data_IF_243281048675
#
_entry.id   IF_243281048675
#
_cell.length_a   1.000
_cell.length_b   1.000
_cell.length_c   1.000
_cell.angle_alpha   90.00
_cell.angle_beta   90.00
_cell.angle_gamma   90.00
#
_symmetry.space_group_name_H-M   'P 1'
#
loop_
_entity.id
_entity.type
_entity.pdbx_description
1 polymer ?
#
# COMPACT_ATOMS: atom_id res chain seq x y z
N UNK A 1 4.53 -6.01 -13.67
CA UNK A 1 4.88 -4.34 -13.70
C UNK A 1 5.78 -4.60 -12.58
N UNK A 2 7.02 -3.57 -12.10
CA UNK A 2 8.08 -3.35 -10.93
C UNK A 2 6.94 -2.46 -10.01
N UNK A 3 7.58 -2.97 -8.97
CA UNK A 3 7.15 -2.60 -7.87
C UNK A 3 7.81 -1.00 -7.32
N UNK A 4 6.44 -0.19 -7.77
CA UNK A 4 6.64 1.38 -7.68
C UNK A 4 6.68 1.81 -5.79
N UNK A 5 7.70 2.14 -5.64
CA UNK A 5 7.83 2.58 -4.05
C UNK A 5 7.03 3.67 -3.58
N UNK A 6 7.28 4.43 -4.50
CA UNK A 6 6.23 5.82 -4.40
C UNK A 6 4.72 5.73 -4.57
N UNK A 7 4.49 4.61 -5.46
CA UNK A 7 2.83 4.36 -5.74
C UNK A 7 2.82 3.74 -4.06
N UNK A 8 3.35 2.70 -3.51
CA UNK A 8 2.94 2.18 -2.40
C UNK A 8 2.95 2.55 -1.14
N UNK A 9 3.95 3.55 -1.10
CA UNK A 9 4.07 4.91 -0.38
C UNK A 9 2.90 5.49 -0.21
N UNK A 10 2.61 6.07 -1.38
CA UNK A 10 0.81 6.92 -1.16
C UNK A 10 -0.17 6.23 -1.08
N UNK A 11 -0.01 4.57 -1.52
CA UNK A 11 -1.24 4.07 -1.08
C UNK A 11 -1.36 3.89 0.27
N UNK A 12 -0.26 3.48 0.90
CA UNK A 12 -0.50 3.30 2.12
C UNK A 12 -0.80 4.07 3.50
N UNK A 13 -0.12 5.42 2.86
CA UNK A 13 -0.33 6.57 3.76
C UNK A 13 -1.49 6.98 4.05
N UNK A 14 -2.41 6.71 2.42
CA UNK A 14 -4.09 7.24 2.73
C UNK A 14 -4.91 6.31 4.48
N UNK A 15 -3.83 5.78 4.65
CA UNK A 15 -4.44 4.95 5.68
C UNK A 15 -4.00 5.38 7.19
N UNK A 16 -3.01 6.40 6.96
CA UNK A 16 -2.19 6.61 8.08
C UNK A 16 -2.74 8.09 8.57
N UNK A 17 -2.94 9.11 7.49
CA UNK A 17 -3.63 10.04 6.97
C UNK A 17 -5.14 10.39 7.10
N UNK A 18 -5.69 9.39 7.29
CA UNK A 18 -6.99 8.82 7.58
C UNK A 18 -7.59 9.70 8.85
N UNK A 19 -8.30 9.99 9.41
CA UNK A 19 -8.92 10.35 10.84
C UNK A 19 -9.68 9.03 11.32
N UNK A 20 -9.78 7.88 10.13
CA UNK A 20 -10.57 6.48 10.73
C UNK A 20 -9.66 5.50 10.88
N UNK A 21 -10.20 4.72 11.61
CA UNK A 21 -9.45 3.41 12.15
C UNK A 21 -9.22 2.42 10.73
N UNK A 22 -10.26 2.42 9.70
CA UNK A 22 -10.72 1.27 8.56
C UNK A 22 -11.34 2.75 7.60
N UNK A 23 -10.82 2.48 6.60
CA UNK A 23 -11.21 3.71 5.28
C UNK A 23 -11.89 2.60 3.92
N UNK A 24 -12.33 2.88 3.07
CA UNK A 24 -12.88 2.27 1.87
C UNK A 24 -12.15 2.72 0.42
N UNK A 25 -12.52 2.09 -0.39
CA UNK A 25 -12.66 2.36 -2.04
C UNK A 25 -12.76 3.89 -2.34
N UNK A 26 -13.78 4.50 -2.02
CA UNK A 26 -14.07 5.80 -2.72
C UNK A 26 -12.74 6.01 -1.77
N UNK A 27 -12.71 6.72 -0.34
CA UNK A 27 -11.19 6.96 0.17
C UNK A 27 -9.91 7.33 -0.39
N UNK A 28 -9.91 6.22 -1.18
CA UNK A 28 -8.40 5.95 -1.40
C UNK A 28 -8.80 6.82 -3.06
N UNK A 29 -9.76 7.16 -3.52
CA UNK A 29 -10.31 8.09 -4.82
C UNK A 29 -9.78 9.23 -4.16
N UNK A 30 -10.91 9.73 -3.31
CA UNK A 30 -10.82 11.40 -2.68
C UNK A 30 -9.26 11.71 -2.44
N UNK A 31 -8.12 10.56 -1.89
CA UNK A 31 -7.21 10.69 -1.88
C UNK A 31 -6.25 11.16 -3.10
N UNK A 32 -6.79 10.96 -3.90
CA UNK A 32 -6.12 10.73 -4.94
C UNK A 32 -5.38 9.27 -5.96
N UNK A 33 -5.60 8.37 -5.19
CA UNK A 33 -5.16 7.50 -5.86
C UNK A 33 -6.53 7.21 -6.79
N UNK A 34 -5.90 6.61 -8.51
CA UNK A 34 -6.54 6.15 -9.46
C UNK A 34 -7.15 4.81 -8.91
N UNK A 35 -8.36 4.62 -9.01
CA UNK A 35 -9.01 3.11 -8.78
C UNK A 35 -9.31 2.47 -10.13
N UNK A 36 -10.05 3.27 -11.24
CA UNK A 36 -10.64 2.60 -12.56
C UNK A 36 -10.09 3.06 -13.63
N UNK A 37 -9.41 2.76 -14.65
CA UNK A 37 -8.63 2.93 -15.90
C UNK A 37 -9.32 4.33 -16.63
N UNK A 38 -8.18 4.69 -17.04
CA UNK A 38 -8.84 6.16 -17.78
C UNK A 38 -8.81 6.03 -19.65
N UNK A 39 -9.05 4.57 -19.84
CA UNK A 39 -8.36 4.26 -21.26
C UNK A 39 -9.68 4.19 -21.61
N UNK A 40 -9.90 4.40 -22.59
CA UNK A 40 -11.15 4.20 -23.91
C UNK A 40 -11.53 3.33 -24.46
N UNK A 41 -10.74 1.87 -24.02
CA UNK A 41 -10.50 0.63 -24.56
C UNK A 41 -11.38 -0.34 -23.48
N UNK A 42 -11.21 0.13 -21.93
CA UNK A 42 -11.69 -0.40 -20.89
C UNK A 42 -11.94 -0.04 -19.75
N UNK A 43 -13.01 1.20 -20.20
CA UNK A 43 -13.76 2.20 -18.99
C UNK A 43 -14.27 1.27 -17.87
N UNK A 44 -14.28 0.26 -17.77
CA UNK A 44 -14.67 -0.85 -16.66
C UNK A 44 -13.50 -1.98 -16.35
N UNK A 45 -12.34 -1.43 -16.17
CA UNK A 45 -11.10 -1.89 -15.55
C UNK A 45 -10.45 -1.33 -14.57
N UNK A 46 -9.91 -1.99 -13.67
CA UNK A 46 -8.88 -0.76 -12.57
C UNK A 46 -7.86 -0.60 -13.34
N UNK A 47 -7.16 0.53 -12.64
CA UNK A 47 -6.03 0.90 -12.88
C UNK A 47 -5.08 0.27 -12.82
N UNK A 48 -3.75 0.01 -13.38
CA UNK A 48 -2.79 -1.20 -13.32
C UNK A 48 -1.97 -0.88 -12.19
N UNK A 49 -1.58 0.28 -12.35
CA UNK A 49 -0.90 0.34 -10.80
C UNK A 49 -1.65 0.12 -9.68
N UNK A 50 -2.79 0.71 -9.91
CA UNK A 50 -3.73 0.39 -8.44
C UNK A 50 -3.39 -1.18 -8.03
N UNK A 51 -4.05 -2.19 -9.07
CA UNK A 51 -4.59 -3.25 -9.28
C UNK A 51 -3.29 -3.94 -8.89
N UNK A 52 -1.93 -3.55 -9.17
CA UNK A 52 -0.80 -4.13 -9.19
C UNK A 52 -0.35 -4.35 -7.61
N UNK A 53 -0.32 -3.29 -7.18
CA UNK A 53 0.38 -2.76 -6.19
C UNK A 53 -0.64 -2.86 -4.51
N UNK A 54 -2.09 -2.73 -4.89
CA UNK A 54 -3.09 -3.67 -3.72
C UNK A 54 -3.08 -5.10 -3.89
N UNK A 55 -2.87 -5.72 -4.61
CA UNK A 55 -2.77 -7.04 -4.74
C UNK A 55 -1.20 -7.65 -4.23
N UNK A 56 -0.02 -6.72 -4.39
CA UNK A 56 0.91 -7.27 -3.87
C UNK A 56 1.32 -6.87 -2.20
N UNK A 57 -0.11 -5.83 -1.54
CA UNK A 57 0.06 -5.27 -0.77
C UNK A 57 -0.84 -6.01 0.42
N UNK A 58 -1.99 -7.01 -0.26
CA UNK A 58 -2.98 -7.98 0.23
C UNK A 58 -1.84 -9.19 0.32
N UNK A 59 -1.77 -10.07 -0.72
CA UNK A 59 -0.17 -11.30 -1.00
C UNK A 59 0.60 -10.87 0.52
N UNK A 60 1.20 -9.49 0.15
CA UNK A 60 2.16 -9.46 1.63
C UNK A 60 1.68 -9.19 3.52
N UNK A 61 0.02 -9.62 3.32
CA UNK A 61 -0.70 -9.01 4.44
C UNK A 61 -0.31 -7.74 4.81
N UNK A 62 -0.24 -6.50 3.92
CA UNK A 62 -0.21 -5.19 4.69
C UNK A 62 -1.48 -4.68 4.94
N UNK A 63 -2.29 -4.94 3.98
CA UNK A 63 -3.85 -4.79 4.44
C UNK A 63 -4.74 -6.11 4.73
N UNK A 64 -6.17 -5.48 5.43
CA UNK A 64 -6.87 -6.46 5.42
C UNK A 64 -8.47 -5.41 5.87
N UNK A 65 -9.16 -6.69 5.88
CA UNK A 65 -10.65 -6.28 6.12
C UNK A 65 -10.66 -5.86 7.32
N UNK A 66 -12.57 -5.03 7.83
CA UNK A 66 -13.21 -4.95 9.26
C UNK A 66 -12.90 -6.43 10.12
N UNK A 67 -12.53 -8.30 9.19
CA UNK A 67 -12.62 -9.18 9.81
C UNK A 67 -11.47 -9.72 10.14
N UNK A 68 -10.40 -9.14 9.76
CA UNK A 68 -8.72 -8.68 10.02
C UNK A 68 -8.68 -10.30 9.24
N UNK A 69 -9.23 -9.95 7.72
CA UNK A 69 -9.34 -11.11 6.62
C UNK A 69 -8.20 -10.45 5.10
N UNK A 70 -7.58 -11.50 4.99
CA UNK A 70 -6.15 -10.46 3.57
C UNK A 70 -6.22 -11.65 2.67
N UNK A 71 -7.20 -12.25 2.09
CA UNK A 71 -7.81 -13.76 1.39
C UNK A 71 -7.54 -13.48 -0.30
N UNK A 72 -8.08 -12.32 -0.70
CA UNK A 72 -8.59 -12.33 -1.55
C UNK A 72 -9.32 -10.63 -2.20
N UNK A 73 -9.09 -10.22 -3.61
CA UNK A 73 -9.98 -8.81 -3.67
C UNK A 73 -11.19 -8.64 -2.82
N UNK A 74 -11.79 -9.62 -3.21
CA UNK A 74 -13.35 -9.66 -2.06
C UNK A 74 -13.60 -9.28 -1.07
N UNK A 75 -12.09 -9.64 -0.31
CA UNK A 75 -11.95 -9.39 0.62
C UNK A 75 -12.06 -7.79 0.94
N UNK A 76 -11.40 -7.12 -0.14
CA UNK A 76 -11.13 -5.50 -0.20
C UNK A 76 -12.21 -5.00 -0.76
N UNK A 77 -13.41 -5.80 -0.81
CA UNK A 77 -14.73 -4.94 -1.86
C UNK A 77 -14.43 -5.17 -3.28
N UNK A 78 -13.26 -5.34 -4.01
CA UNK A 78 -13.12 -5.62 -5.37
C UNK A 78 -13.52 -6.67 -5.99
N UNK A 79 -14.68 -7.25 -6.81
CA UNK A 79 -14.96 -8.31 -7.66
C UNK A 79 -14.42 -8.12 -9.08
N UNK A 80 -14.22 -9.12 -9.76
CA UNK A 80 -13.86 -8.92 -10.92
C UNK A 80 -14.95 -9.79 -11.70
N UNK A 81 -15.20 -8.80 -12.73
CA UNK A 81 -15.94 -9.77 -13.25
C UNK A 81 -15.99 -9.84 -15.27
N UNK A 82 -16.14 -10.99 -16.38
CA UNK A 82 -15.87 -11.15 -17.52
C UNK A 82 -15.59 -9.84 -18.10
N UNK A 83 -17.03 -9.08 -18.00
CA UNK A 83 -16.98 -7.81 -18.52
C UNK A 83 -16.95 -5.69 -17.79
N UNK A 84 -16.22 -6.19 -16.20
CA UNK A 84 -15.81 -5.30 -16.16
C UNK A 84 -15.41 -5.45 -14.09
N UNK A 85 -15.73 -4.87 -13.20
CA UNK A 85 -15.05 -4.33 -12.06
C UNK A 85 -16.24 -3.72 -10.55
N UNK A 86 -16.91 -4.77 -10.39
CA UNK A 86 -17.56 -4.33 -8.78
C UNK A 86 -16.68 -3.87 -7.63
N UNK A 87 -17.14 -2.39 -7.61
CA UNK A 87 -16.58 -2.24 -6.05
C UNK A 87 -17.39 -1.72 -5.07
N UNK A 88 -17.10 -1.98 -3.90
CA UNK A 88 -17.99 -1.99 -2.60
C UNK A 88 -17.39 -1.41 -1.46
N UNK A 89 -18.05 -0.54 -0.52
CA UNK A 89 -17.79 0.37 0.59
C UNK A 89 -17.19 -0.93 1.43
N UNK A 90 -16.70 -1.80 1.16
CA UNK A 90 -15.84 -2.72 2.47
C UNK A 90 -15.47 -1.68 3.26
N UNK A 91 -15.10 -2.07 4.49
CA UNK A 91 -13.56 -1.06 5.56
C UNK A 91 -12.95 -2.01 5.19
N UNK A 92 -11.36 -1.66 4.57
CA UNK A 92 -10.17 -1.69 4.93
C UNK A 92 -9.22 -1.11 5.66
N UNK A 93 -8.20 -2.01 6.02
CA UNK A 93 -6.65 -1.24 7.36
C UNK A 93 -5.50 -1.53 6.85
N UNK A 94 -4.74 -0.90 7.35
CA UNK A 94 -3.60 -1.49 7.27
C UNK A 94 -3.93 -2.57 8.58
N UNK A 95 -2.96 -3.89 8.19
CA UNK A 95 -2.12 -4.69 8.98
C UNK A 95 -0.97 -3.88 10.36
N UNK A 96 -0.91 -4.89 11.31
CA UNK A 96 0.52 -4.54 11.78
C UNK A 96 1.47 -4.17 10.79
N UNK A 97 1.66 -5.04 10.17
CA UNK A 97 2.96 -5.01 9.12
C UNK A 97 2.49 -4.23 8.24
N UNK A 98 1.35 -3.63 7.82
CA UNK A 98 1.19 -2.39 6.83
C UNK A 98 1.74 -1.23 7.50
N UNK A 99 1.43 -1.23 8.83
CA UNK A 99 1.69 0.30 9.44
C UNK A 99 3.42 0.35 9.77
N UNK A 100 3.91 -0.67 9.81
CA UNK A 100 5.32 -0.98 9.70
C UNK A 100 5.78 -0.81 8.49
N UNK A 101 5.77 -1.50 7.54
CA UNK A 101 5.89 -0.44 6.08
C UNK A 101 5.40 0.78 6.10
N UNK A 102 4.31 1.14 6.22
CA UNK A 102 3.98 2.88 5.49
C UNK A 102 5.07 3.67 6.81
N UNK A 103 4.96 3.75 7.82
CA UNK A 103 6.08 4.25 8.62
C UNK A 103 7.17 4.07 8.23
N UNK A 104 8.11 2.97 7.99
CA UNK A 104 9.15 3.30 6.92
C UNK A 104 9.56 3.98 5.90
N UNK A 105 8.56 3.38 4.71
CA UNK A 105 8.40 4.16 3.48
C UNK A 105 7.89 5.75 3.61
N UNK A 106 7.28 6.12 4.94
CA UNK A 106 6.83 7.95 5.06
C UNK A 106 8.30 8.54 5.29
N UNK A 107 8.89 7.39 6.06
CA UNK A 107 11.00 7.97 6.31
C UNK A 107 11.62 8.41 5.04
N UNK A 108 12.17 9.84 4.83
CA UNK A 108 12.91 10.56 3.21
C UNK A 108 13.76 9.88 3.02
N UNK A 109 14.40 9.52 4.07
CA UNK A 109 16.01 8.62 3.97
C UNK A 109 16.11 7.02 3.77
N UNK A 110 14.50 6.61 4.20
CA UNK A 110 14.46 5.50 4.16
C UNK A 110 13.67 5.06 2.65
N UNK A 111 13.03 5.87 2.23
CA UNK A 111 12.59 5.68 0.58
C UNK A 111 13.63 5.58 -0.28
N UNK A 112 13.80 6.75 0.09
CA UNK A 112 15.26 7.18 -0.86
C UNK A 112 16.60 6.14 -1.35
N UNK A 113 16.80 5.73 -0.08
CA UNK A 113 18.25 4.42 -0.19
C UNK A 113 16.94 3.50 -0.86
N UNK A 114 15.83 2.86 -0.21
CA UNK A 114 15.21 1.84 -1.11
C UNK A 114 14.93 2.25 -2.25
N UNK A 115 14.64 3.05 -3.35
CA UNK A 115 14.56 3.32 -4.34
C UNK A 115 15.31 3.46 -5.30
N UNK A 116 16.90 4.01 -4.56
CA UNK A 116 17.91 3.64 -4.93
C UNK A 116 19.14 2.69 -5.04
N UNK A 117 19.03 1.86 -4.18
CA UNK A 117 19.53 0.77 -3.81
C UNK A 117 18.76 -1.03 -3.92
N UNK A 118 17.91 -1.07 -3.81
CA UNK A 118 16.74 -1.80 -3.51
C UNK A 118 15.26 -1.81 -5.04
N UNK A 119 15.44 -1.06 -5.28
CA UNK A 119 14.14 -1.17 -6.68
C UNK A 119 13.66 -2.28 -7.61
N UNK A 120 14.84 -3.65 -7.61
CA UNK A 120 14.77 -3.90 -8.36
C UNK A 120 15.05 -5.58 -7.66
N UNK A 121 14.80 -5.10 -5.76
CA UNK A 121 14.88 -6.23 -4.82
C UNK A 121 13.58 -6.79 -4.95
N UNK A 122 13.46 -8.23 -4.66
CA UNK A 122 11.83 -9.00 -3.77
C UNK A 122 11.27 -8.31 -3.14
N UNK A 123 9.70 -8.21 -2.77
CA UNK A 123 9.10 -7.36 -2.30
C UNK A 123 9.40 -7.91 -0.40
N UNK A 124 9.91 -9.28 -0.11
CA UNK A 124 10.14 -9.39 0.81
C UNK A 124 11.29 -8.65 1.38
N UNK A 125 12.38 -8.74 0.43
CA UNK A 125 13.50 -7.85 0.52
C UNK A 125 13.67 -6.20 0.95
N UNK A 126 12.87 -6.06 0.32
CA UNK A 126 12.70 -4.60 0.37
C UNK A 126 11.73 -3.86 1.65
N UNK A 127 10.91 -5.24 2.26
CA UNK A 127 10.36 -4.84 3.47
C UNK A 127 11.67 -5.23 4.58
N UNK A 128 12.33 -5.96 4.92
CA UNK A 128 13.21 -6.54 5.75
C UNK A 128 14.09 -4.96 5.56
N UNK A 129 14.95 -5.32 5.04
CA UNK A 129 15.44 -3.53 4.43
C UNK A 129 14.86 -2.34 4.93
N UNK A 130 13.54 -2.53 4.59
CA UNK A 130 12.77 -0.67 4.90
C UNK A 130 13.08 -0.81 6.54
N UNK A 131 12.65 -1.78 7.07
CA UNK A 131 12.33 -1.89 8.60
C UNK A 131 13.99 -1.86 9.32
N UNK A 132 15.16 -2.09 8.64
CA UNK A 132 16.49 -2.28 9.36
C UNK A 132 16.77 -0.51 9.10
N UNK A 133 16.73 -0.25 8.10
CA UNK A 133 16.87 1.41 7.75
C UNK A 133 16.23 2.02 8.91
N UNK A 134 14.91 2.26 8.68
CA UNK A 134 14.40 2.62 9.99
C UNK A 134 14.93 2.84 11.45
N UNK A 135 15.08 1.46 12.02
CA UNK A 135 15.91 1.44 12.64
C UNK A 135 16.82 2.12 13.53
N UNK A 136 17.38 1.81 12.31
CA UNK A 136 19.27 2.50 12.24
C UNK A 136 19.04 4.29 12.44
N UNK A 137 17.96 4.34 11.68
CA UNK A 137 17.38 5.96 11.04
C UNK A 137 16.67 6.54 12.98
N UNK A 138 16.29 5.81 13.53
CA UNK A 138 15.38 5.91 14.51
C UNK A 138 16.46 5.60 16.16
N UNK A 139 17.69 4.68 16.37
CA UNK A 139 18.90 4.44 17.00
C UNK A 139 19.07 5.89 16.86
N UNK A 140 20.31 6.28 16.06
CA UNK A 140 20.52 7.78 16.04
C UNK A 140 19.96 8.93 16.71
N UNK A 141 19.06 9.30 16.18
CA UNK A 141 17.65 9.43 16.61
C UNK A 141 17.84 9.31 18.01
N UNK A 142 17.79 8.77 18.99
CA UNK A 142 17.68 7.78 19.92
C UNK A 142 19.14 8.48 20.49
N UNK A 143 20.37 8.17 20.22
CA UNK A 143 20.96 8.51 21.10
C UNK A 143 21.74 9.83 20.48
N UNK A 144 21.17 11.10 19.87
CA UNK A 144 21.27 12.21 20.19
C UNK A 144 20.19 12.54 21.05
N UNK A 145 19.47 12.01 22.06
CA UNK A 145 18.48 12.25 22.94
C UNK A 145 19.44 11.98 24.02
N UNK A 146 20.03 11.22 24.56
CA UNK A 146 20.85 10.66 25.71
C UNK A 146 22.70 11.15 25.93
#
# INVERSE_FOLDING_TARGET
MKIDLDYMANLLNVFVDSNNAQITISTLEEYGIPIESTNAASSSALDENFLFHIQLALENKLVSNQKLESHNLESLGITMYVHGVGLTEQPIRLTQKGHDFANALDNKEVLSRLKSEFKDAPFRMVFDTSQKLLEHVLKKKLDSLL
#
